data_IF_450645597284
#
_entry.id   IF_450645597284
#
_cell.length_a   1.000
_cell.length_b   1.000
_cell.length_c   1.000
_cell.angle_alpha   90.00
_cell.angle_beta   90.00
_cell.angle_gamma   90.00
#
_symmetry.space_group_name_H-M   'P 1'
#
loop_
_entity.id
_entity.type
_entity.pdbx_description
1 polymer ?
#
# COMPACT_ATOMS: atom_id res chain seq x y z
N UNK A 1 32.71 28.40 5.31
CA UNK A 1 31.37 27.61 4.78
C UNK A 1 31.21 26.37 4.99
N UNK A 2 30.18 26.02 5.80
CA UNK A 2 29.87 24.33 6.01
C UNK A 2 29.93 23.52 4.79
N UNK A 3 30.57 22.18 4.86
CA UNK A 3 30.58 21.80 3.61
C UNK A 3 29.57 21.07 3.01
N UNK A 4 28.85 20.85 2.29
CA UNK A 4 27.83 20.55 1.59
C UNK A 4 27.96 18.68 2.22
N UNK A 5 26.82 18.29 3.35
CA UNK A 5 27.03 16.56 3.06
C UNK A 5 26.32 16.10 2.75
N UNK A 6 26.72 14.92 1.59
CA UNK A 6 26.58 14.37 0.90
C UNK A 6 25.42 13.01 1.60
N UNK A 7 24.71 12.91 2.29
CA UNK A 7 23.83 11.80 2.58
C UNK A 7 23.23 10.85 1.65
N UNK A 8 23.09 9.69 1.96
CA UNK A 8 22.25 8.81 0.81
C UNK A 8 20.84 9.45 0.90
N UNK A 9 20.88 8.91 -0.15
CA UNK A 9 19.01 8.98 -0.25
C UNK A 9 18.14 7.83 0.66
N UNK A 10 17.16 8.38 1.33
CA UNK A 10 16.38 7.55 1.94
C UNK A 10 15.45 7.16 1.35
N UNK A 11 14.49 5.89 2.08
CA UNK A 11 13.48 4.78 1.56
C UNK A 11 12.70 4.83 2.65
N UNK A 12 11.35 5.42 2.66
CA UNK A 12 10.76 5.17 4.03
C UNK A 12 9.88 4.17 3.59
N UNK A 13 9.63 2.78 4.04
CA UNK A 13 8.76 1.48 3.90
C UNK A 13 6.93 1.91 4.54
N UNK A 14 7.47 2.33 5.71
CA UNK A 14 6.67 2.90 6.19
C UNK A 14 5.74 4.28 6.98
N UNK A 15 4.97 4.78 6.51
CA UNK A 15 4.39 6.03 6.77
C UNK A 15 2.94 6.08 6.53
N UNK A 16 2.70 6.54 7.89
CA UNK A 16 1.31 6.44 8.23
C UNK A 16 0.28 8.04 7.17
N UNK A 17 1.13 8.83 7.89
CA UNK A 17 1.26 10.61 7.13
C UNK A 17 2.19 11.32 7.54
N UNK A 18 1.78 12.63 6.87
CA UNK A 18 2.64 13.98 6.74
C UNK A 18 2.47 14.72 6.44
N UNK A 19 3.09 16.19 6.89
CA UNK A 19 2.54 17.45 6.60
C UNK A 19 0.52 17.86 6.64
N UNK A 20 0.36 16.82 8.18
CA UNK A 20 -1.51 17.31 7.94
C UNK A 20 -2.45 16.33 7.06
N UNK A 21 -1.46 15.68 6.27
CA UNK A 21 -2.29 14.76 5.12
C UNK A 21 -2.00 13.37 6.01
N UNK A 22 -3.39 12.27 6.19
CA UNK A 22 -2.87 10.89 6.73
C UNK A 22 -3.84 10.32 6.00
N UNK A 23 -2.71 8.78 5.18
CA UNK A 23 -3.27 8.39 3.85
C UNK A 23 -4.35 7.26 4.31
N UNK A 24 -4.59 7.21 5.78
CA UNK A 24 -5.95 6.16 5.68
C UNK A 24 -7.49 7.22 5.92
N UNK A 25 -6.80 8.87 5.91
CA UNK A 25 -8.30 9.40 5.61
C UNK A 25 -8.53 10.00 4.58
N UNK A 26 -9.75 9.71 4.22
CA UNK A 26 -10.84 10.07 2.79
C UNK A 26 -12.15 10.76 3.35
N UNK A 27 -12.43 11.27 2.72
CA UNK A 27 -13.18 12.09 3.09
C UNK A 27 -14.65 12.26 1.52
N UNK A 28 -14.18 11.17 0.04
CA UNK A 28 -14.71 11.40 -0.83
C UNK A 28 -14.45 12.06 -2.20
N UNK A 29 -13.66 13.33 -1.61
CA UNK A 29 -12.91 13.99 -2.68
C UNK A 29 -11.78 13.26 -3.45
N UNK A 30 -11.49 12.86 -4.61
CA UNK A 30 -10.47 12.16 -4.90
C UNK A 30 -9.40 12.74 -5.45
N UNK A 31 -9.88 14.29 -6.00
CA UNK A 31 -9.21 14.99 -6.26
C UNK A 31 -8.17 15.62 -5.01
N UNK A 32 -8.69 15.70 -4.60
CA UNK A 32 -8.42 15.84 -2.84
C UNK A 32 -6.93 15.60 -2.49
N UNK A 33 -7.79 14.30 -2.25
CA UNK A 33 -6.77 13.10 -1.92
C UNK A 33 -5.30 12.74 -2.50
N UNK A 34 -5.53 13.54 -3.76
CA UNK A 34 -4.69 13.48 -4.64
C UNK A 34 -3.60 14.29 -4.54
N UNK A 35 -4.13 15.63 -4.27
CA UNK A 35 -3.36 16.72 -3.92
C UNK A 35 -2.44 16.70 -2.41
N UNK A 36 -3.21 15.88 -1.53
CA UNK A 36 -2.45 15.88 -0.49
C UNK A 36 -1.64 14.68 -0.51
N UNK A 37 -1.53 13.69 -1.22
CA UNK A 37 -0.18 12.87 -1.64
C UNK A 37 0.93 13.73 -2.29
N UNK A 38 0.27 14.44 -2.82
CA UNK A 38 1.38 15.42 -4.06
C UNK A 38 2.01 16.33 -3.03
N UNK A 39 1.71 16.71 -2.28
CA UNK A 39 1.96 18.30 -1.52
C UNK A 39 3.17 17.07 -0.51
N UNK A 40 2.61 16.11 0.19
CA UNK A 40 3.13 15.39 1.13
C UNK A 40 4.79 14.66 0.07
N UNK A 41 4.71 14.36 -0.68
CA UNK A 41 5.69 13.85 -1.71
C UNK A 41 6.74 14.73 -1.92
N UNK A 42 6.17 16.30 -2.44
CA UNK A 42 7.06 17.59 -2.64
C UNK A 42 7.52 17.65 -1.27
N UNK A 43 7.17 17.55 -0.43
CA UNK A 43 7.33 18.11 1.12
C UNK A 43 8.71 17.25 1.88
N UNK A 44 8.44 15.75 1.67
CA UNK A 44 9.11 14.91 2.28
C UNK A 44 10.74 14.47 1.61
N UNK A 45 10.57 15.44 0.20
CA UNK A 45 11.95 15.34 -0.19
C UNK A 45 13.14 16.38 0.35
N UNK A 46 12.77 17.58 0.85
CA UNK A 46 13.38 18.24 1.54
C UNK A 46 14.41 17.51 2.82
N UNK A 47 13.48 16.20 3.29
CA UNK A 47 14.57 15.75 4.58
C UNK A 47 14.99 14.52 4.17
N UNK A 48 15.29 14.29 2.78
CA UNK A 48 16.44 13.66 1.96
C UNK A 48 15.52 12.07 2.05
N UNK A 49 14.71 12.07 1.93
CA UNK A 49 13.48 10.76 1.68
C UNK A 49 13.28 11.24 -0.18
N UNK A 50 13.49 10.48 -0.66
CA UNK A 50 13.29 9.94 -2.33
C UNK A 50 12.76 9.49 -2.78
N UNK A 51 12.12 8.26 -1.59
CA UNK A 51 10.74 7.45 -1.91
C UNK A 51 10.32 6.96 -0.90
N UNK A 52 8.85 6.60 -1.11
CA UNK A 52 8.16 6.11 0.31
C UNK A 52 6.88 5.30 -0.03
N UNK A 53 6.29 4.27 0.28
CA UNK A 53 5.04 3.84 0.99
C UNK A 53 4.46 4.18 1.94
N UNK A 54 3.06 5.03 1.27
CA UNK A 54 1.86 5.40 2.46
C UNK A 54 1.31 4.09 2.90
N UNK A 55 1.44 4.31 4.21
CA UNK A 55 0.51 2.88 4.88
C UNK A 55 -0.67 3.21 5.11
N UNK A 56 -1.85 2.52 4.54
CA UNK A 56 -3.20 2.68 5.56
C UNK A 56 -2.95 1.22 6.54
N UNK A 57 -3.49 2.34 7.68
CA UNK A 57 -3.85 1.36 8.98
C UNK A 57 -5.35 1.35 9.05
N UNK A 58 -5.74 0.01 9.62
CA UNK A 58 -6.35 -0.96 10.27
C UNK A 58 -7.79 0.29 10.02
N UNK A 59 -8.67 0.02 9.06
CA UNK A 59 -9.89 1.29 8.84
C UNK A 59 -11.25 0.51 8.19
N UNK A 60 -12.34 1.36 7.70
CA UNK A 60 -13.37 0.31 7.08
C UNK A 60 -13.09 0.18 6.30
N UNK A 61 -13.38 -1.64 5.76
CA UNK A 61 -12.94 -2.12 4.85
C UNK A 61 -13.41 -1.84 3.30
N UNK A 62 -14.24 -1.46 3.22
CA UNK A 62 -15.20 -0.71 1.81
C UNK A 62 -14.12 0.38 1.62
N UNK A 63 -13.20 1.11 2.38
CA UNK A 63 -12.07 2.14 2.02
C UNK A 63 -10.82 1.61 1.70
N UNK A 64 -10.53 0.60 1.73
CA UNK A 64 -9.65 -0.54 1.03
C UNK A 64 -9.38 0.07 -0.88
N UNK A 65 -10.71 -0.93 -1.47
CA UNK A 65 -10.07 -0.63 -2.43
C UNK A 65 -9.57 0.77 -3.40
N UNK A 66 -10.54 1.45 -2.98
CA UNK A 66 -10.69 2.78 -3.46
C UNK A 66 -9.08 3.82 -2.69
N UNK A 67 -8.90 3.60 -1.90
CA UNK A 67 -7.50 4.19 -1.07
C UNK A 67 -5.93 3.50 -1.56
N UNK A 68 -6.40 2.28 -2.00
CA UNK A 68 -5.09 1.35 -2.61
C UNK A 68 -4.77 1.61 -3.94
N UNK A 69 -6.31 2.32 -4.68
CA UNK A 69 -5.91 2.44 -6.31
C UNK A 69 -5.98 4.14 -6.47
N UNK A 70 -5.94 5.34 -5.49
CA UNK A 70 -5.57 6.35 -5.34
C UNK A 70 -3.88 6.32 -5.16
N UNK A 71 -3.55 5.61 -4.23
CA UNK A 71 -1.96 5.26 -3.69
C UNK A 71 -0.96 4.98 -4.67
N UNK A 72 -1.70 4.51 -5.71
CA UNK A 72 -0.66 3.87 -7.04
C UNK A 72 0.56 4.56 -6.88
N UNK A 73 1.63 3.90 -8.25
CA UNK A 73 2.96 4.70 -7.70
C UNK A 73 2.81 6.13 -8.81
N UNK A 74 3.77 7.54 -8.17
CA UNK A 74 3.34 8.62 -8.72
C UNK A 74 4.75 8.95 -8.67
N UNK A 75 5.14 9.61 -9.76
CA UNK A 75 6.71 10.13 -9.27
C UNK A 75 6.46 11.73 -10.38
N UNK A 76 7.79 12.50 -9.70
CA UNK A 76 7.96 13.85 -10.72
C UNK A 76 8.83 14.18 -10.47
N UNK A 77 9.17 15.51 -10.96
CA UNK A 77 10.76 15.62 -11.16
C UNK A 77 11.54 16.68 -9.67
N UNK A 78 11.07 16.94 -9.22
CA UNK A 78 10.57 17.38 -7.56
C UNK A 78 10.07 16.74 -6.50
N UNK A 79 10.05 15.64 -6.55
CA UNK A 79 9.37 15.40 -5.52
C UNK A 79 9.55 13.51 -5.13
N UNK A 80 9.00 12.99 -3.79
CA UNK A 80 9.40 11.92 -3.45
C UNK A 80 8.62 10.53 -4.80
N UNK A 81 9.14 10.28 -4.93
CA UNK A 81 8.42 8.88 -5.57
C UNK A 81 7.76 8.03 -4.66
N UNK A 82 6.05 8.54 -4.83
CA UNK A 82 5.36 6.96 -4.13
C UNK A 82 5.42 5.66 -4.53
N UNK A 83 5.76 4.75 -4.35
CA UNK A 83 6.16 3.35 -5.08
C UNK A 83 5.27 2.25 -5.41
N UNK A 84 4.74 2.68 -4.25
CA UNK A 84 3.06 1.43 -4.23
C UNK A 84 2.70 2.09 -2.77
N UNK A 85 1.73 0.61 -1.93
CA UNK A 85 1.09 1.03 -0.78
C UNK A 85 1.37 0.16 0.18
N UNK A 86 0.99 0.31 1.29
CA UNK A 86 1.22 -1.02 2.50
C UNK A 86 0.12 -0.34 3.49
N UNK A 87 -0.23 -1.36 3.45
CA UNK A 87 -1.50 -1.66 4.50
C UNK A 87 -1.23 -2.74 5.50
N UNK A 88 -1.26 -1.77 6.25
CA UNK A 88 -1.22 -2.50 7.71
C UNK A 88 -2.63 -2.50 8.56
N UNK A 89 -2.94 -4.12 8.81
CA UNK A 89 -4.54 -4.70 8.84
C UNK A 89 -5.16 -4.45 7.71
N UNK A 90 -6.14 -5.32 7.68
CA UNK A 90 -7.13 -5.27 9.50
C UNK A 90 -6.95 -6.67 9.72
N UNK A 91 -5.83 -7.57 9.58
CA UNK A 91 -5.39 -8.94 9.97
C UNK A 91 -4.72 -8.54 11.63
N UNK A 92 -4.89 -7.94 11.97
CA UNK A 92 -4.21 -7.84 13.52
C UNK A 92 -4.62 -8.05 14.84
N UNK A 93 -3.41 -9.29 15.66
CA UNK A 93 -4.32 -9.52 16.63
C UNK A 93 -5.32 -8.26 17.87
N UNK A 94 -6.20 -8.44 18.19
CA UNK A 94 -6.77 -7.31 19.27
C UNK A 94 -5.61 -7.06 20.40
N UNK A 95 -4.84 -7.98 21.15
CA UNK A 95 -3.91 -7.83 22.04
C UNK A 95 -2.55 -6.99 21.60
N UNK A 96 -2.13 -6.77 20.47
CA UNK A 96 -1.42 -6.24 19.79
C UNK A 96 -1.61 -5.08 18.85
N UNK A 97 -3.15 -4.52 18.67
CA UNK A 97 -3.83 -3.65 17.75
C UNK A 97 -3.52 -2.08 17.97
N UNK A 98 -2.37 -2.33 19.34
CA UNK A 98 -1.86 -0.41 19.22
C UNK A 98 -2.50 0.78 18.63
N UNK A 99 -2.89 1.48 18.08
CA UNK A 99 -4.38 2.61 17.83
C UNK A 99 -5.10 2.29 16.55
N UNK A 100 -4.99 0.80 15.88
CA UNK A 100 -6.17 0.02 15.47
C UNK A 100 -7.35 0.09 15.97
N UNK A 101 -8.73 0.32 15.43
CA UNK A 101 -9.61 0.25 16.19
C UNK A 101 -10.32 -1.27 16.40
N UNK A 102 -10.73 -1.69 17.30
CA UNK A 102 -10.79 -3.35 17.37
C UNK A 102 -12.28 -3.29 16.57
N UNK A 103 -13.31 -2.95 16.34
CA UNK A 103 -14.10 -3.21 15.76
C UNK A 103 -13.88 -3.46 13.91
N UNK A 104 -12.49 -2.95 13.56
CA UNK A 104 -12.44 -3.17 12.13
C UNK A 104 -11.11 -4.33 11.89
N UNK A 105 -11.07 -4.62 13.04
CA UNK A 105 -10.71 -6.10 13.03
C UNK A 105 -11.02 -7.33 12.67
N UNK A 106 -10.41 -8.10 11.88
CA UNK A 106 -10.95 -8.96 10.90
C UNK A 106 -9.91 -10.45 11.14
N UNK A 107 -10.59 -11.88 10.88
CA UNK A 107 -10.21 -13.16 10.92
C UNK A 107 -9.79 -13.17 9.27
N UNK A 108 -8.68 -13.86 8.94
CA UNK A 108 -8.39 -14.70 7.78
C UNK A 108 -8.72 -16.06 7.04
N UNK A 109 -9.86 -16.33 7.82
CA UNK A 109 -9.91 -17.78 7.80
C UNK A 109 -10.02 -18.47 6.23
N UNK A 110 -10.92 -17.31 5.15
CA UNK A 110 -10.60 -17.71 3.86
C UNK A 110 -9.47 -17.60 3.35
N UNK A 111 -8.16 -17.13 3.37
CA UNK A 111 -7.40 -17.59 3.31
C UNK A 111 -7.22 -16.27 2.25
N UNK A 112 -6.38 -16.30 1.47
CA UNK A 112 -6.56 -14.93 0.11
C UNK A 112 -7.48 -14.80 -0.07
N UNK A 113 -9.00 -15.53 -0.58
CA UNK A 113 -10.15 -14.88 -0.84
C UNK A 113 -10.42 -13.68 -0.26
N UNK A 114 -10.08 -13.66 0.93
CA UNK A 114 -10.62 -12.54 2.21
C UNK A 114 -9.93 -11.09 1.92
N UNK A 115 -8.64 -11.48 1.70
CA UNK A 115 -7.52 -10.33 1.06
C UNK A 115 -8.41 -9.69 0.16
N UNK A 116 -8.98 -10.51 -1.15
CA UNK A 116 -9.41 -9.64 -2.53
C UNK A 116 -10.72 -9.46 -2.45
N UNK A 117 -11.57 -9.74 -1.29
CA UNK A 117 -12.39 -8.83 -0.80
C UNK A 117 -12.55 -8.14 -0.01
N UNK A 118 -11.17 -7.52 0.88
CA UNK A 118 -10.48 -6.43 1.61
C UNK A 118 -10.04 -5.55 1.00
N UNK A 119 -8.65 -5.67 0.19
CA UNK A 119 -7.77 -5.16 -0.64
C UNK A 119 -8.48 -4.66 -2.32
N UNK A 120 -9.10 -5.68 -2.87
CA UNK A 120 -9.65 -5.92 -3.95
C UNK A 120 -8.72 -6.70 -5.32
N UNK A 121 -9.37 -7.34 -6.24
CA UNK A 121 -8.42 -8.64 -6.53
C UNK A 121 -7.78 -7.08 -7.67
N UNK A 122 -8.45 -6.06 -7.93
CA UNK A 122 -7.39 -5.22 -9.17
C UNK A 122 -6.17 -4.35 -8.56
N UNK A 123 -6.46 -4.72 -7.45
CA UNK A 123 -5.02 -3.98 -6.41
C UNK A 123 -4.32 -4.97 -5.91
N UNK A 124 -4.48 -6.35 -6.05
CA UNK A 124 -3.74 -7.55 -5.93
C UNK A 124 -3.34 -8.18 -6.94
N UNK A 125 -3.56 -7.88 -8.26
CA UNK A 125 -3.15 -8.49 -9.54
C UNK A 125 -2.07 -7.81 -9.67
N UNK A 126 -1.30 -9.45 -9.97
CA UNK A 126 0.50 -9.19 -10.36
C UNK A 126 0.04 -9.25 -11.54
N UNK A 127 -0.15 -8.13 -12.54
CA UNK A 127 -0.16 -7.39 -13.27
C UNK A 127 1.24 -7.37 -14.88
N UNK A 128 1.20 -8.60 -15.08
CA UNK A 128 1.94 -9.13 -16.76
C UNK A 128 0.99 -8.35 -17.40
N UNK A 129 -0.81 -8.27 -17.17
CA UNK A 129 -1.62 -8.16 -17.91
C UNK A 129 -1.88 -6.57 -18.24
N UNK A 130 -1.31 -5.32 -17.00
CA UNK A 130 -1.66 -4.09 -17.32
C UNK A 130 -1.09 -3.74 -18.54
N UNK A 131 0.37 -3.90 -19.13
CA UNK A 131 0.59 -3.97 -20.38
C UNK A 131 -0.22 -3.39 -21.45
N UNK A 132 -1.20 -4.08 -21.60
CA UNK A 132 -1.95 -4.05 -22.74
C UNK A 132 -3.07 -3.53 -22.77
N UNK A 133 -3.43 -2.71 -21.96
CA UNK A 133 -4.73 -1.43 -21.69
C UNK A 133 -4.23 -0.32 -22.29
N UNK A 134 -4.62 0.55 -23.50
CA UNK A 134 -4.87 1.52 -23.97
C UNK A 134 -3.95 2.72 -23.14
N UNK A 135 -2.79 3.23 -23.55
CA UNK A 135 -3.05 4.53 -24.24
C UNK A 135 -2.67 5.79 -23.11
N UNK A 136 -2.57 5.75 -22.23
CA UNK A 136 -1.93 6.85 -21.06
C UNK A 136 -1.66 6.25 -19.34
N UNK A 137 -0.81 6.61 -19.18
CA UNK A 137 0.03 5.71 -18.04
C UNK A 137 1.30 4.90 -18.26
N UNK A 138 2.24 4.52 -17.91
CA UNK A 138 3.18 3.74 -18.11
C UNK A 138 2.62 2.56 -16.92
N UNK A 139 2.43 1.37 -17.30
CA UNK A 139 2.12 0.44 -16.30
C UNK A 139 3.22 0.24 -15.30
N UNK A 140 3.49 0.64 -14.61
CA UNK A 140 4.33 1.04 -13.48
C UNK A 140 4.16 -0.35 -12.37
N UNK A 141 5.01 -1.27 -12.06
CA UNK A 141 4.53 -2.46 -11.28
C UNK A 141 4.69 -1.77 -10.23
N UNK A 142 3.97 -1.73 -9.32
CA UNK A 142 3.84 -1.10 -8.03
C UNK A 142 4.26 -1.83 -6.89
N UNK A 143 4.79 -1.48 -5.65
CA UNK A 143 5.41 -2.20 -4.30
C UNK A 143 3.97 -2.46 -3.86
N UNK A 144 3.52 -3.56 -3.34
CA UNK A 144 2.66 -3.91 -2.59
C UNK A 144 3.16 -4.54 -0.86
N UNK A 145 2.82 -4.09 -0.03
CA UNK A 145 3.28 -4.92 0.93
C UNK A 145 1.98 -5.00 2.29
N UNK A 146 1.65 -5.80 2.56
CA UNK A 146 0.55 -6.55 3.20
C UNK A 146 1.42 -6.54 4.29
N UNK A 147 0.83 -6.02 6.01
CA UNK A 147 0.91 -6.55 7.46
C UNK A 147 -0.14 -7.36 7.83
N UNK A 148 0.28 -8.52 8.02
CA UNK A 148 -0.79 -9.33 8.56
C UNK A 148 -0.04 -10.32 9.75
N UNK A 149 -1.13 -10.39 11.25
CA UNK A 149 -0.06 -10.62 12.20
C UNK A 149 -0.12 -12.62 12.11
N UNK A 150 0.48 -13.18 12.51
CA UNK A 150 0.89 -14.46 11.95
C UNK A 150 -0.09 -15.32 13.12
N UNK A 151 -0.17 -15.01 14.06
CA UNK A 151 -1.25 -15.60 15.09
C UNK A 151 -3.14 -15.60 14.37
N UNK A 152 -3.17 -14.82 13.92
CA UNK A 152 -4.51 -14.79 12.97
C UNK A 152 -4.81 -15.78 12.14
N UNK A 153 -5.80 -16.55 12.31
CA UNK A 153 -5.94 -17.81 11.68
C UNK A 153 -6.33 -17.64 10.35
N UNK A 154 -5.51 -18.44 9.62
CA UNK A 154 -5.53 -17.87 7.92
C UNK A 154 -4.45 -17.32 7.33
N UNK A 155 -3.66 -16.24 8.05
CA UNK A 155 -2.84 -15.63 7.62
C UNK A 155 -1.12 -15.97 7.60
N UNK A 156 -0.75 -17.26 8.48
CA UNK A 156 0.27 -17.93 8.54
C UNK A 156 1.53 -18.10 7.47
N UNK A 157 2.08 -17.88 7.15
CA UNK A 157 3.21 -17.56 5.99
C UNK A 157 3.07 -19.05 4.89
N UNK A 158 3.29 -19.82 5.75
CA UNK A 158 2.78 -21.25 4.90
C UNK A 158 1.63 -21.71 3.92
N UNK A 159 0.63 -21.09 5.03
CA UNK A 159 -0.74 -21.16 3.97
C UNK A 159 -0.98 -19.74 3.13
N UNK A 160 -0.61 -18.51 3.39
CA UNK A 160 -0.56 -17.71 2.31
C UNK A 160 0.44 -17.66 1.06
N UNK A 161 1.89 -18.42 0.92
CA UNK A 161 2.78 -18.45 0.27
C UNK A 161 2.64 -19.23 -0.39
N UNK A 162 1.71 -20.87 0.36
CA UNK A 162 1.47 -21.35 -0.75
C UNK A 162 0.12 -21.45 -1.33
N UNK A 163 -0.47 -20.73 -1.41
CA UNK A 163 -1.65 -20.15 -2.15
C UNK A 163 -1.45 -19.09 -3.44
N UNK A 164 -0.47 -18.28 -3.01
CA UNK A 164 0.28 -17.41 -4.02
C UNK A 164 1.10 -18.00 -5.13
N UNK A 165 1.92 -19.05 -4.10
CA UNK A 165 2.41 -19.73 -5.51
C UNK A 165 1.38 -20.51 -6.24
N UNK A 166 0.35 -20.92 -5.70
CA UNK A 166 -0.65 -21.78 -6.91
C UNK A 166 -1.25 -20.72 -8.10
N UNK A 167 -1.39 -19.66 -7.54
CA UNK A 167 -1.70 -18.47 -8.52
C UNK A 167 -0.25 -18.61 -9.65
N UNK A 168 0.33 -17.80 -9.11
CA UNK A 168 1.59 -17.51 -10.50
C UNK A 168 1.84 -18.99 -11.15
N UNK A 169 1.46 -20.26 -10.56
CA UNK A 169 1.89 -21.58 -11.42
C UNK A 169 0.27 -21.48 -12.44
N UNK A 170 -1.01 -21.03 -11.89
CA UNK A 170 -1.76 -21.48 -12.35
C UNK A 170 -1.99 -20.16 -14.08
N UNK A 171 -1.62 -19.14 -13.84
CA UNK A 171 -1.15 -18.17 -14.81
C UNK A 171 -0.32 -18.74 -16.14
N UNK A 172 1.00 -19.62 -15.47
CA UNK A 172 1.92 -20.07 -16.42
C UNK A 172 1.76 -21.20 -17.55
N UNK A 173 0.38 -21.38 -17.31
CA UNK A 173 -0.05 -23.07 -18.21
C UNK A 173 -1.32 -22.91 -19.21
N UNK A 174 -1.84 -21.34 -19.33
CA UNK A 174 -2.24 -20.93 -20.42
C UNK A 174 -2.23 -20.96 -21.69
#
# INVERSE_FOLDING_TARGET
>A
MPVPSVTNAKIYIQINGAYNFGFSVYDGHDEDYIQGLKHVASKIVETGVTSFLPTIITQETSLYPKLLHLLRPVSGPDAACVLGWHAEGPFLQLAKRGAHAPSFLRSAKDRIKIFEDVYGTDNLAESEDWLMGSGADNGTLGVHVITAAPEVEGTSAHCLCRDVRRRNTAHTLS
#
